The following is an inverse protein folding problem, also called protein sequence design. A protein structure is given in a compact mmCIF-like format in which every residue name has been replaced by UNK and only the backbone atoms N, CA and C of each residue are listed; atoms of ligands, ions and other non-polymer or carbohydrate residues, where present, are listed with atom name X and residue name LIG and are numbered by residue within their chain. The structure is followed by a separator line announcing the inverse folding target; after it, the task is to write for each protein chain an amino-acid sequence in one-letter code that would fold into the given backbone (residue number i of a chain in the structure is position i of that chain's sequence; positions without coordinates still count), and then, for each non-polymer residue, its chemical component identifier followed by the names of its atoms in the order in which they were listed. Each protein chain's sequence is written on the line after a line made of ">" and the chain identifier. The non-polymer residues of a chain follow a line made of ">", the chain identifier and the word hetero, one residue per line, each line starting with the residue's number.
data_IF_346084585027
#
_entry.id   IF_346084585027
#
_cell.length_a   1.000
_cell.length_b   1.000
_cell.length_c   1.000
_cell.angle_alpha   90.00
_cell.angle_beta   90.00
_cell.angle_gamma   90.00
#
_symmetry.space_group_name_H-M   'P 1'
#
loop_
_entity.id
_entity.type
_entity.pdbx_description
1 polymer ?
#
# COMPACT_ATOMS: atom_id res chain seq x y z
N UNK A 1 -16.04 3.30 -0.76
CA UNK A 1 -15.33 5.04 -0.98
C UNK A 1 -14.16 4.34 -1.87
N UNK A 2 -14.09 5.58 -3.15
CA UNK A 2 -13.06 4.93 -4.49
C UNK A 2 -11.37 6.05 -3.85
N UNK A 3 -10.52 5.45 -3.72
CA UNK A 3 -9.28 6.19 -4.01
C UNK A 3 -8.93 6.70 -4.98
N UNK A 4 -9.12 7.49 -4.79
CA UNK A 4 -8.40 8.96 -5.40
C UNK A 4 -7.04 8.93 -5.87
N UNK A 5 -6.34 8.02 -6.03
CA UNK A 5 -5.01 8.01 -6.55
C UNK A 5 -4.87 8.09 -7.95
N UNK A 6 -4.03 8.97 -8.60
CA UNK A 6 -3.83 9.61 -9.82
C UNK A 6 -3.16 8.49 -10.74
N UNK A 7 -3.07 7.13 -10.16
CA UNK A 7 -2.39 6.04 -11.25
C UNK A 7 -3.77 4.76 -11.01
N UNK A 8 -4.74 5.14 -11.26
CA UNK A 8 -5.80 3.82 -11.09
C UNK A 8 -5.49 2.73 -11.99
N UNK A 9 -4.93 1.27 -11.28
CA UNK A 9 -4.69 0.27 -11.90
C UNK A 9 -5.97 -0.78 -11.82
N UNK A 10 -6.90 -0.40 -10.95
CA UNK A 10 -8.15 -1.45 -11.12
C UNK A 10 -9.15 -1.10 -11.98
N UNK A 11 -9.62 0.26 -12.84
CA UNK A 11 -10.33 0.47 -13.75
C UNK A 11 -9.56 0.15 -15.40
N UNK A 12 -8.36 -0.09 -15.24
CA UNK A 12 -7.45 -0.24 -16.83
C UNK A 12 -7.95 -1.94 -16.68
N UNK A 13 -7.31 -2.64 -15.36
CA UNK A 13 -7.59 -3.97 -15.19
C UNK A 13 -8.77 -4.39 -15.24
N UNK A 14 -10.09 -3.55 -14.86
CA UNK A 14 -11.55 -4.47 -14.69
C UNK A 14 -11.77 -4.18 -16.37
N UNK A 15 -11.15 -3.10 -16.97
CA UNK A 15 -12.17 -3.02 -18.25
C UNK A 15 -11.36 -4.03 -19.19
N UNK A 16 -10.27 -4.45 -18.97
CA UNK A 16 -9.55 -5.91 -19.86
C UNK A 16 -10.10 -6.87 -19.37
N UNK A 17 -10.27 -7.26 -18.19
CA UNK A 17 -10.64 -8.37 -17.34
C UNK A 17 -12.07 -8.82 -18.48
N UNK A 18 -13.37 -7.81 -18.01
CA UNK A 18 -14.03 -8.07 -18.88
C UNK A 18 -14.18 -8.36 -20.24
N UNK A 19 -13.09 -7.35 -21.05
CA UNK A 19 -13.27 -7.64 -22.19
C UNK A 19 -12.65 -9.21 -22.52
N UNK A 20 -12.01 -9.89 -21.60
CA UNK A 20 -11.44 -11.07 -21.84
C UNK A 20 -12.64 -12.36 -21.60
N UNK A 21 -13.39 -12.21 -20.87
CA UNK A 21 -14.48 -12.28 -19.94
C UNK A 21 -15.44 -12.50 -21.05
N UNK A 22 -16.02 -11.46 -21.66
CA UNK A 22 -16.56 -11.34 -22.52
C UNK A 22 -16.58 -11.34 -24.42
N UNK A 23 -14.95 -11.99 -24.09
CA UNK A 23 -14.42 -12.42 -26.14
C UNK A 23 -15.53 -12.98 -26.62
N UNK A 24 -15.60 -14.31 -26.21
CA UNK A 24 -16.45 -15.61 -26.87
C UNK A 24 -17.45 -14.55 -27.28
N UNK A 25 -18.21 -13.60 -26.88
CA UNK A 25 -19.41 -13.44 -27.25
C UNK A 25 -19.11 -11.99 -28.27
N UNK A 26 -18.28 -11.02 -27.90
CA UNK A 26 -17.54 -10.28 -29.08
C UNK A 26 -17.35 -11.07 -29.98
N UNK A 27 -16.74 -11.81 -30.09
CA UNK A 27 -16.32 -12.83 -31.47
C UNK A 27 -17.71 -13.42 -32.35
N UNK A 28 -18.35 -13.55 -31.02
CA UNK A 28 -19.89 -14.30 -32.10
C UNK A 28 -20.69 -13.24 -32.01
N UNK A 29 -20.95 -12.07 -31.59
CA UNK A 29 -21.39 -10.46 -32.27
C UNK A 29 -20.62 -10.07 -33.40
N UNK A 30 -19.75 -10.44 -33.54
CA UNK A 30 -18.64 -9.84 -35.11
C UNK A 30 -18.79 -10.30 -35.88
N UNK A 31 -19.28 -11.42 -35.41
CA UNK A 31 -19.58 -12.74 -36.79
C UNK A 31 -20.78 -12.71 -36.99
N UNK A 32 -22.22 -12.33 -36.36
CA UNK A 32 -23.52 -12.50 -36.42
C UNK A 32 -23.48 -10.63 -37.32
N UNK A 33 -22.70 -9.84 -36.37
CA UNK A 33 -23.15 -8.06 -37.07
C UNK A 33 -22.05 -8.58 -38.65
N UNK A 34 -22.67 -9.24 -39.36
CA UNK A 34 -22.04 -9.08 -40.93
C UNK A 34 -22.66 -7.74 -41.53
N UNK A 35 -22.35 -6.41 -41.80
CA UNK A 35 -22.23 -5.51 -42.77
C UNK A 35 -21.87 -4.15 -42.38
N UNK A 36 -22.27 -3.27 -41.46
CA UNK A 36 -22.53 -2.01 -41.26
C UNK A 36 -21.12 -1.44 -39.96
N UNK A 37 -21.14 -2.36 -39.27
CA UNK A 37 -19.67 -2.09 -38.50
C UNK A 37 -18.72 -3.23 -38.32
N UNK A 38 -17.15 -3.08 -39.17
CA UNK A 38 -16.43 -3.86 -38.74
C UNK A 38 -15.93 -3.75 -37.30
N UNK A 39 -16.24 -4.51 -36.21
CA UNK A 39 -15.46 -4.59 -35.24
C UNK A 39 -14.21 -5.45 -35.47
N UNK A 40 -13.27 -4.58 -34.66
CA UNK A 40 -11.99 -5.24 -34.94
C UNK A 40 -11.33 -6.46 -34.07
N UNK A 41 -11.32 -7.55 -33.92
CA UNK A 41 -11.56 -8.72 -33.33
C UNK A 41 -9.61 -8.75 -33.04
N UNK A 42 -9.57 -9.27 -31.99
CA UNK A 42 -7.82 -9.29 -31.73
C UNK A 42 -7.48 -10.69 -32.25
N UNK A 43 -6.40 -10.44 -33.14
CA UNK A 43 -5.97 -11.79 -33.21
C UNK A 43 -5.89 -13.18 -31.97
N UNK A 44 -4.88 -14.21 -32.06
CA UNK A 44 -4.93 -14.93 -30.77
C UNK A 44 -3.47 -14.54 -30.00
N UNK A 45 -2.59 -14.02 -30.74
CA UNK A 45 -1.62 -13.60 -29.90
C UNK A 45 -1.54 -12.13 -29.37
N UNK A 46 -2.56 -11.32 -30.02
CA UNK A 46 -2.75 -10.10 -29.25
C UNK A 46 -4.10 -11.07 -28.18
N UNK A 47 -4.86 -11.56 -27.92
CA UNK A 47 -5.56 -12.12 -26.71
C UNK A 47 -4.59 -12.88 -25.84
N UNK A 48 -3.46 -13.30 -25.91
CA UNK A 48 -2.31 -14.01 -25.20
C UNK A 48 -1.59 -12.86 -24.43
N UNK A 49 -1.26 -11.83 -25.43
CA UNK A 49 -0.40 -10.85 -24.51
C UNK A 49 -1.34 -9.86 -23.70
N UNK A 50 -2.64 -10.03 -24.01
CA UNK A 50 -3.58 -9.04 -23.08
C UNK A 50 -3.95 -10.02 -22.27
N UNK A 51 -3.84 -11.17 -22.10
CA UNK A 51 -4.11 -11.83 -20.57
C UNK A 51 -3.01 -12.15 -19.94
N UNK A 52 -1.44 -11.63 -20.37
CA UNK A 52 -0.40 -11.41 -19.94
C UNK A 52 -0.20 -9.77 -19.01
N UNK A 53 -0.90 -8.97 -20.08
CA UNK A 53 -1.27 -7.49 -19.41
C UNK A 53 -1.73 -7.59 -17.79
N UNK A 54 -3.48 -8.34 -18.07
CA UNK A 54 -3.70 -8.67 -16.86
C UNK A 54 -3.54 -9.34 -16.19
N UNK A 55 -2.78 -10.23 -16.00
CA UNK A 55 -1.78 -11.11 -14.98
C UNK A 55 -0.95 -9.82 -13.84
N UNK A 56 -0.01 -9.37 -14.81
CA UNK A 56 0.51 -8.32 -14.06
C UNK A 56 -0.11 -7.09 -13.11
N UNK A 57 -1.04 -6.50 -13.97
CA UNK A 57 -2.18 -5.84 -13.62
C UNK A 57 -2.65 -6.46 -11.78
N UNK A 58 -3.02 -7.58 -12.07
CA UNK A 58 -3.90 -8.36 -11.36
C UNK A 58 -2.69 -8.17 -9.23
N UNK A 59 -1.65 -8.11 -9.68
CA UNK A 59 -0.91 -7.94 -8.72
C UNK A 59 -0.66 -6.36 -8.07
N UNK A 60 -0.83 -5.37 -8.97
CA UNK A 60 -0.96 -3.83 -8.27
C UNK A 60 -2.14 -3.95 -7.40
N UNK A 61 -3.09 -4.66 -8.34
CA UNK A 61 -4.75 -4.19 -7.63
C UNK A 61 -4.76 -5.02 -6.55
N UNK A 62 -4.49 -6.08 -6.53
CA UNK A 62 -4.75 -6.81 -4.81
C UNK A 62 -3.57 -5.99 -3.84
N UNK A 63 -2.35 -5.63 -4.28
CA UNK A 63 -1.75 -4.75 -3.59
C UNK A 63 -2.33 -3.37 -3.10
N UNK A 64 -3.37 -3.03 -3.94
CA UNK A 64 -4.15 -1.61 -3.40
C UNK A 64 -5.16 -2.03 -2.77
N UNK A 65 -5.96 -3.13 -3.04
CA UNK A 65 -6.75 -3.30 -1.89
C UNK A 65 -6.90 -3.70 -0.68
N UNK A 66 -5.63 -4.42 -0.72
CA UNK A 66 -5.33 -4.87 0.70
C UNK A 66 -4.87 -3.59 1.42
N UNK A 67 -4.15 -2.71 0.66
CA UNK A 67 -3.62 -1.44 1.05
C UNK A 67 -4.95 -0.21 1.42
N UNK A 68 -5.72 -0.45 0.49
CA UNK A 68 -7.05 0.38 1.13
C UNK A 68 -8.07 0.13 1.87
N UNK A 69 -7.58 -1.52 2.46
CA UNK A 69 -9.16 -1.60 3.90
C UNK A 69 -8.76 -0.61 5.23
N UNK A 70 -9.46 -0.01 4.83
CA UNK A 70 -9.85 0.76 5.86
C UNK A 70 -10.25 0.35 7.51
N UNK A 71 -9.66 -0.54 7.92
CA UNK A 71 -9.83 -1.25 9.49
C UNK A 71 -8.42 -1.51 9.84
N UNK A 72 -7.71 -1.65 9.15
CA UNK A 72 -5.98 -1.33 10.03
C UNK A 72 -5.21 -0.25 9.42
N UNK A 73 -4.05 -0.11 10.74
CA UNK A 73 -3.32 0.93 9.69
C UNK A 73 -2.38 0.37 8.89
N UNK A 74 -3.02 1.15 7.43
CA UNK A 74 -2.24 0.01 5.76
C UNK A 74 -1.08 0.86 6.02
N UNK A 75 -0.20 1.57 6.88
CA UNK A 75 1.18 2.02 6.78
C UNK A 75 2.12 1.16 7.38
N UNK A 76 1.60 0.51 8.57
CA UNK A 76 2.32 -0.93 9.18
C UNK A 76 2.56 -1.84 7.79
N UNK A 77 1.20 -2.26 7.10
CA UNK A 77 1.42 -2.85 5.85
C UNK A 77 2.22 -2.44 5.03
N UNK A 78 2.31 -1.62 4.60
CA UNK A 78 3.08 -0.49 3.41
C UNK A 78 4.36 -1.44 2.98
N UNK A 79 5.22 -2.11 3.41
CA UNK A 79 6.42 -2.31 3.62
C UNK A 79 5.98 -3.88 2.89
N UNK A 80 5.49 -4.58 4.04
CA UNK A 80 5.17 -5.86 3.41
C UNK A 80 4.79 -5.99 2.15
N UNK A 81 3.71 -5.15 1.78
CA UNK A 81 2.82 -5.50 0.77
C UNK A 81 3.84 -5.57 -0.45
N UNK A 82 4.79 -4.23 -0.27
CA UNK A 82 5.47 -3.57 -1.57
C UNK A 82 6.36 -4.70 -1.79
N UNK A 83 6.93 -5.72 -0.63
CA UNK A 83 8.17 -6.53 -0.93
C UNK A 83 7.21 -8.15 -1.01
N UNK A 84 5.79 -8.11 -1.14
CA UNK A 84 4.89 -9.35 -2.00
C UNK A 84 4.86 -9.01 -3.12
N UNK A 85 4.49 -7.65 -3.70
CA UNK A 85 4.24 -7.15 -5.11
C UNK A 85 5.67 -7.18 -5.88
N UNK A 86 6.62 -7.18 -5.58
CA UNK A 86 8.08 -7.28 -5.88
C UNK A 86 8.38 -8.59 -6.05
N UNK A 87 8.05 -9.60 -5.14
CA UNK A 87 8.25 -10.70 -5.47
C UNK A 87 7.31 -11.51 -6.54
N UNK A 88 6.29 -11.12 -6.63
CA UNK A 88 4.93 -11.53 -7.66
C UNK A 88 5.53 -10.98 -8.72
N UNK A 89 6.13 -9.87 -9.13
CA UNK A 89 6.46 -9.35 -10.39
C UNK A 89 7.56 -10.35 -10.86
N UNK A 90 8.67 -10.29 -9.97
CA UNK A 90 9.53 -11.09 -10.20
C UNK A 90 9.17 -12.53 -10.59
N UNK A 91 8.39 -13.14 -10.37
CA UNK A 91 7.62 -14.18 -10.46
C UNK A 91 6.60 -14.05 -11.87
N UNK A 92 6.43 -12.75 -12.62
CA UNK A 92 5.60 -13.05 -13.47
C UNK A 92 6.87 -12.44 -14.83
N UNK A 93 8.07 -12.30 -14.27
CA UNK A 93 9.06 -11.42 -14.59
C UNK A 93 9.73 -12.84 -15.60
N UNK A 94 9.97 -14.55 -14.87
CA UNK A 94 10.42 -15.39 -15.21
C UNK A 94 9.17 -16.23 -16.26
N UNK A 95 7.90 -15.95 -15.84
CA UNK A 95 7.61 -16.66 -17.07
C UNK A 95 6.12 -15.70 -17.74
N UNK A 96 7.04 -14.62 -18.34
CA UNK A 96 6.24 -13.34 -19.08
C UNK A 96 7.56 -12.39 -19.73
N UNK A 97 8.70 -13.47 -20.30
CA UNK A 97 10.38 -12.89 -20.87
C UNK A 97 9.90 -11.47 -21.48
N UNK A 98 8.74 -11.59 -22.36
CA UNK A 98 8.57 -10.85 -23.42
C UNK A 98 8.56 -8.93 -22.45
N UNK A 99 7.52 -9.10 -21.30
CA UNK A 99 7.55 -7.96 -20.28
C UNK A 99 8.71 -7.66 -19.49
N UNK A 100 9.99 -8.15 -19.98
CA UNK A 100 10.79 -8.16 -18.73
C UNK A 100 11.40 -6.86 -18.22
N UNK A 101 11.69 -6.11 -19.56
CA UNK A 101 11.99 -4.61 -19.24
C UNK A 101 11.61 -3.72 -18.30
N UNK A 102 9.80 -3.88 -18.97
CA UNK A 102 8.79 -3.26 -18.08
C UNK A 102 8.67 -3.73 -17.04
N UNK A 103 8.95 -5.09 -16.99
CA UNK A 103 8.89 -5.53 -14.87
C UNK A 103 9.90 -4.95 -14.12
N UNK A 104 11.17 -5.21 -14.76
CA UNK A 104 12.26 -4.60 -14.27
C UNK A 104 11.95 -3.15 -13.72
N UNK A 105 11.68 -1.87 -14.66
CA UNK A 105 11.75 -1.03 -14.34
C UNK A 105 10.37 -0.66 -13.01
N UNK A 106 9.33 -1.16 -13.60
CA UNK A 106 8.44 -1.42 -12.00
C UNK A 106 8.44 -1.80 -10.79
N UNK A 107 9.56 -2.87 -10.73
CA UNK A 107 10.23 -3.43 -9.72
C UNK A 107 11.05 -2.49 -8.74
N UNK A 108 12.20 -2.00 -9.94
CA UNK A 108 12.97 -1.04 -9.50
C UNK A 108 12.72 0.54 -8.69
N UNK A 109 11.35 0.59 -9.47
CA UNK A 109 10.66 2.14 -9.03
C UNK A 109 9.95 1.64 -7.71
N UNK A 110 9.55 0.20 -7.43
CA UNK A 110 8.79 0.14 -6.04
C UNK A 110 9.98 0.22 -5.30
N UNK A 111 11.23 -0.53 -5.22
CA UNK A 111 11.79 -0.76 -4.56
C UNK A 111 12.57 0.67 -4.07
N UNK A 112 12.90 1.21 -5.34
CA UNK A 112 12.56 3.11 -5.01
C UNK A 112 12.00 3.70 -4.02
N UNK A 113 11.12 3.25 -4.23
CA UNK A 113 9.83 3.83 -3.08
C UNK A 113 10.19 3.50 -1.41
N UNK A 114 10.35 2.12 -1.69
CA UNK A 114 10.06 1.50 -0.43
C UNK A 114 11.60 2.31 0.29
N UNK A 115 12.52 1.92 -0.25
CA UNK A 115 13.76 1.90 0.25
C UNK A 115 13.82 4.57 0.20
N UNK A 116 13.19 5.03 -0.29
CA UNK A 116 13.25 6.36 0.73
C UNK A 116 12.26 6.59 1.49
N UNK A 117 11.39 5.86 1.83
CA UNK A 117 10.38 6.05 2.88
C UNK A 117 10.33 5.10 3.96
N UNK A 118 11.08 3.96 3.69
CA UNK A 118 11.82 3.55 5.04
C UNK A 118 12.46 4.40 6.47
N UNK A 119 13.01 5.21 5.72
CA UNK A 119 14.11 6.14 6.90
C UNK A 119 13.32 7.51 7.64
N UNK A 120 11.00 6.76 7.14
CA UNK A 120 10.61 8.01 7.44
C UNK A 120 9.74 7.49 9.13
N UNK A 121 10.29 7.81 10.17
CA UNK A 121 9.47 7.30 11.06
C UNK A 121 8.28 6.95 11.88
N UNK A 122 7.12 7.62 11.02
CA UNK A 122 5.68 7.14 10.62
C UNK A 122 5.30 5.82 10.55
N UNK A 123 6.54 5.59 9.83
CA UNK A 123 6.39 3.37 9.01
C UNK A 123 6.41 2.65 10.59
N UNK A 124 7.66 2.98 11.02
CA UNK A 124 7.98 2.30 12.27
C UNK A 124 7.12 2.15 13.48
N UNK A 125 6.70 3.55 13.76
CA UNK A 125 5.61 3.64 14.98
C UNK A 125 4.33 3.05 14.49
N UNK A 126 4.05 2.85 12.98
CA UNK A 126 2.38 2.09 12.89
C UNK A 126 2.83 1.02 12.67
N UNK A 127 4.36 0.60 12.57
CA UNK A 127 4.23 -0.84 12.86
C UNK A 127 4.39 -1.18 14.10
N UNK A 128 5.25 -0.63 14.90
CA UNK A 128 5.42 -1.09 16.46
C UNK A 128 3.69 -1.15 17.37
N UNK A 129 2.76 0.15 16.60
CA UNK A 129 2.14 0.00 16.98
C UNK A 129 0.49 -0.97 16.81
N UNK A 130 1.11 -1.78 15.39
CA UNK A 130 0.37 -2.89 15.22
C UNK A 130 0.76 -4.17 15.75
N UNK A 131 -0.17 -4.67 16.83
CA UNK A 131 -0.18 -5.77 17.66
C UNK A 131 0.63 -7.16 16.80
N UNK A 132 0.01 -7.15 15.46
CA UNK A 132 0.09 -8.56 14.48
C UNK A 132 1.86 -8.28 13.78
N UNK A 133 2.34 -7.04 13.80
CA UNK A 133 3.54 -6.82 13.47
C UNK A 133 4.76 -6.18 14.45
N UNK A 134 4.27 -5.96 15.76
CA UNK A 134 5.34 -5.11 16.29
C UNK A 134 6.62 -4.41 15.37
N UNK A 135 7.76 -4.87 15.87
CA UNK A 135 9.02 -4.71 15.11
C UNK A 135 9.59 -6.03 14.64
N UNK A 136 8.48 -6.68 14.90
CA UNK A 136 8.87 -8.58 14.07
C UNK A 136 9.77 -8.03 12.86
N UNK A 137 8.71 -7.72 11.76
CA UNK A 137 9.04 -7.14 10.13
C UNK A 137 10.17 -6.37 9.86
N UNK A 138 10.26 -5.85 10.96
CA UNK A 138 11.95 -4.38 10.45
C UNK A 138 12.78 -6.01 10.99
N UNK A 139 12.79 -6.39 12.18
CA UNK A 139 13.94 -7.21 12.62
C UNK A 139 14.32 -9.00 11.66
N UNK A 140 13.24 -8.74 10.78
CA UNK A 140 13.33 -10.14 10.26
C UNK A 140 13.94 -9.82 8.74
N UNK A 141 13.74 -8.72 8.04
CA UNK A 141 13.59 -8.25 6.92
C UNK A 141 14.62 -6.76 6.67
N UNK A 142 15.08 -6.15 7.96
CA UNK A 142 15.95 -5.17 7.36
C UNK A 142 17.23 -5.58 8.30
N UNK A 143 18.73 -5.03 8.08
CA UNK A 143 19.55 -4.89 8.83
C UNK A 143 19.60 -4.42 10.50
N UNK A 144 20.59 -5.16 10.87
CA UNK A 144 20.98 -5.46 12.37
C UNK A 144 20.67 -3.78 12.91
N UNK A 145 21.63 -2.78 12.20
CA UNK A 145 21.50 -1.20 12.37
C UNK A 145 20.12 -0.46 12.39
N UNK A 146 19.36 -1.13 11.45
CA UNK A 146 18.00 -0.37 11.25
C UNK A 146 17.14 -0.91 11.70
N UNK A 147 17.45 -1.71 12.46
CA UNK A 147 16.23 -2.22 13.72
C UNK A 147 16.49 -1.69 14.89
N UNK A 148 17.89 -1.67 15.11
CA UNK A 148 18.26 -0.70 16.15
C UNK A 148 17.91 0.72 16.13
N UNK A 149 18.10 1.51 15.11
CA UNK A 149 17.05 2.49 14.86
C UNK A 149 15.68 2.74 15.04
N UNK A 150 15.22 1.55 14.34
CA UNK A 150 13.58 1.53 14.48
C UNK A 150 13.36 1.64 16.65
N UNK A 151 14.08 0.92 16.81
CA UNK A 151 14.00 0.90 18.54
C UNK A 151 14.02 2.05 18.86
N UNK A 152 14.99 2.77 18.82
CA UNK A 152 15.47 3.98 18.96
C UNK A 152 14.66 5.02 18.86
N UNK A 153 13.91 5.39 17.55
CA UNK A 153 12.80 5.84 17.04
C UNK A 153 11.76 5.91 18.19
N UNK A 154 10.85 4.70 18.76
CA UNK A 154 9.88 4.05 19.05
C UNK A 154 10.23 4.57 20.83
N UNK A 155 11.63 4.36 21.12
CA UNK A 155 11.97 4.64 22.30
C UNK A 155 11.72 6.67 22.79
N UNK A 156 12.33 7.25 21.62
CA UNK A 156 12.09 8.46 21.94
C UNK A 156 10.57 9.18 21.35
N UNK A 157 9.83 8.61 20.82
CA UNK A 157 8.55 9.25 20.64
C UNK A 157 8.06 8.79 22.15
N UNK A 158 8.67 7.56 22.99
CA UNK A 158 7.37 7.53 23.90
C UNK A 158 7.69 8.41 25.26
N UNK A 159 9.30 8.71 24.35
CA UNK A 159 9.47 9.67 26.46
C UNK A 159 9.03 11.11 25.74
N UNK A 160 8.98 11.67 24.70
CA UNK A 160 7.97 12.76 23.94
C UNK A 160 6.95 12.77 24.86
N UNK A 161 6.12 11.64 24.54
CA UNK A 161 4.99 12.02 24.62
C UNK A 161 4.43 11.64 26.27
N UNK A 162 5.49 11.15 26.83
CA UNK A 162 5.34 10.77 28.60
C UNK A 162 5.48 12.24 29.08
N UNK A 163 6.72 13.26 28.16
CA UNK A 163 6.75 14.30 28.51
C UNK A 163 5.66 15.59 28.26
N UNK A 164 4.95 14.96 27.30
CA UNK A 164 3.71 16.09 27.03
C UNK A 164 2.29 15.87 27.63
N UNK A 165 2.64 14.34 28.05
CA UNK A 165 1.55 14.03 28.89
C UNK A 165 2.07 14.34 30.36
N UNK A 166 3.14 14.40 30.90
CA UNK A 166 3.50 15.06 32.38
C UNK A 166 3.20 16.26 32.10
N UNK A 167 3.87 16.79 31.64
CA UNK A 167 3.30 18.37 31.39
C UNK A 167 2.26 19.02 31.15
N UNK A 168 1.31 18.24 30.92
CA UNK A 168 0.17 18.35 30.69
C UNK A 168 -0.96 17.91 32.27
N UNK A 169 -0.21 17.30 32.31
CA UNK A 169 -1.03 16.81 34.14
C UNK A 169 -0.50 17.56 35.17
N UNK A 170 0.57 18.45 35.18
CA UNK A 170 0.76 19.53 35.87
C UNK A 170 0.66 20.42 35.62
N UNK A 171 0.43 20.86 34.79
CA UNK A 171 -1.21 22.87 34.35
C UNK A 171 -2.11 22.32 34.59
N UNK A 172 -2.36 20.75 34.69
CA UNK A 172 -4.14 20.63 35.23
C UNK A 172 -4.44 20.30 36.43
N UNK A 173 -3.39 20.40 37.68
CA UNK A 173 -2.96 20.05 38.86
C UNK A 173 -3.16 21.85 39.34
N UNK A 174 -1.87 22.73 38.66
CA UNK A 174 -1.83 23.72 38.97
C UNK A 174 -2.96 24.47 38.99
N UNK A 175 -3.77 24.60 37.76
CA UNK A 175 -5.06 25.36 37.73
C UNK A 175 -6.58 25.14 38.14
N UNK A 176 -6.42 23.76 38.84
CA UNK A 176 -7.04 23.29 39.86
C UNK A 176 -6.76 23.60 41.13
N UNK A 177 -5.66 23.78 41.59
CA UNK A 177 -4.88 24.77 42.63
C UNK A 177 -5.94 25.95 43.00
N UNK A 178 -4.95 26.82 41.74
CA UNK A 178 -5.43 28.27 41.82
C UNK A 178 -6.83 28.44 42.28
N UNK A 179 -7.95 27.32 41.29
CA UNK A 179 -9.34 27.33 41.08
C UNK A 179 -9.97 27.20 42.71
N UNK A 180 -9.19 26.64 43.50
CA UNK A 180 -9.36 25.77 44.84
C UNK A 180 -9.19 27.06 45.87
N UNK A 181 -7.85 27.37 45.45
CA UNK A 181 -7.56 28.89 46.14
C UNK A 181 -7.86 29.97 46.73
N UNK A 182 -8.62 30.37 45.15
CA UNK A 182 -9.34 31.63 44.93
C UNK A 182 -10.54 31.41 45.25
N UNK A 183 -11.42 30.04 45.74
CA UNK A 183 -12.95 30.20 45.73
C UNK A 183 -12.92 30.22 47.77
N UNK A 184 -11.65 29.52 48.31
CA UNK A 184 -11.35 29.46 49.19
C UNK A 184 -11.14 31.10 50.20
N UNK A 185 -10.27 31.84 49.32
CA UNK A 185 -9.78 33.63 49.74
C UNK A 185 -11.65 34.98 49.71
N UNK A 186 -12.70 34.21 48.92
CA UNK A 186 -13.76 34.85 49.29
C UNK A 186 -15.05 33.95 50.31
N UNK A 187 -14.00 34.00 51.46
CA UNK A 187 -15.20 33.70 52.88
C UNK A 187 -14.54 34.34 54.13
#
# INVERSE_FOLDING_TARGET
>A
MGCDMPVQWSPARNMLRWYLELYPTIVEYAFRAHQERRIPILSHTQYEVLQDIVAILEVAHSAQELLSAEKTSTLALAFPVYQMVINAWDKCNLSIPEFSHAMEYIIHKTGNYVSRDRDAPVHTLAMATNPAFKLHWICAHCTYKQAQEAELILKCEMLSMHWILGSSSSRSREANGSATNATQAQR
#
